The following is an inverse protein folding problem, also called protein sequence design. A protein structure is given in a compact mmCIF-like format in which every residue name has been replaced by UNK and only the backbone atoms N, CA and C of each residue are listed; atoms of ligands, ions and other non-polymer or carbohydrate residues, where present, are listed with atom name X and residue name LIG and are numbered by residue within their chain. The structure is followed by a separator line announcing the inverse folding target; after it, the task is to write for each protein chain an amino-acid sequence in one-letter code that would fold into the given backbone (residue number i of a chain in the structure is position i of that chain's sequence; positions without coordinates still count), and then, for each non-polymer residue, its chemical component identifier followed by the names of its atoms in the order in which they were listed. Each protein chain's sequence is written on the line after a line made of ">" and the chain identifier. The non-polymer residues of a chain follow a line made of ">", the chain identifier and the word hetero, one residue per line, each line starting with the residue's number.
data_IF_158754250550
#
_entry.id   IF_158754250550
#
_cell.length_a   1.000
_cell.length_b   1.000
_cell.length_c   1.000
_cell.angle_alpha   90.00
_cell.angle_beta   90.00
_cell.angle_gamma   90.00
#
_symmetry.space_group_name_H-M   'P 1'
#
loop_
_entity.id
_entity.type
_entity.pdbx_description
1 polymer ?
#
# COMPACT_ATOMS: atom_id res chain seq x y z
N UNK A 1 -6.51 2.30 6.68
CA UNK A 1 -5.69 2.27 6.14
C UNK A 1 -5.15 3.23 5.33
N UNK A 2 -3.49 3.72 5.44
CA UNK A 2 -2.27 4.59 4.82
C UNK A 2 -1.91 4.14 3.59
N UNK A 3 -2.24 4.42 2.54
CA UNK A 3 -1.02 3.73 1.33
C UNK A 3 0.04 4.86 1.02
N UNK A 4 0.94 4.77 0.88
CA UNK A 4 2.24 5.46 1.02
C UNK A 4 3.08 5.44 -0.59
N UNK A 5 3.32 6.21 -1.37
CA UNK A 5 4.19 6.20 -2.45
C UNK A 5 5.77 6.81 -1.95
N UNK A 6 6.77 6.20 -2.27
CA UNK A 6 7.93 6.03 -1.34
C UNK A 6 9.35 6.35 -2.81
N UNK A 7 9.30 7.88 -2.92
CA UNK A 7 9.96 8.15 -4.07
C UNK A 7 11.25 8.34 -4.11
N UNK A 8 11.82 7.75 -2.85
CA UNK A 8 13.62 7.96 -2.45
C UNK A 8 14.31 7.34 -3.62
N UNK A 9 14.12 5.97 -4.07
CA UNK A 9 14.69 4.91 -4.61
C UNK A 9 14.03 5.23 -6.56
N UNK A 10 12.49 6.15 -6.50
CA UNK A 10 12.36 6.65 -7.70
C UNK A 10 13.43 6.88 -8.79
N UNK A 11 14.81 8.04 -8.65
CA UNK A 11 15.60 8.08 -9.47
C UNK A 11 16.41 6.72 -9.79
N UNK A 12 16.27 5.75 -9.13
CA UNK A 12 17.42 4.51 -10.01
C UNK A 12 15.91 3.63 -9.94
N UNK A 13 15.10 4.11 -10.82
CA UNK A 13 14.10 2.70 -11.13
C UNK A 13 13.45 2.24 -10.17
N UNK A 14 13.54 2.13 -9.26
CA UNK A 14 13.01 1.54 -7.87
C UNK A 14 11.78 2.09 -7.04
N UNK A 15 10.99 2.70 -7.50
CA UNK A 15 9.50 3.42 -6.68
C UNK A 15 9.38 2.14 -5.46
N UNK A 16 8.97 2.41 -4.63
CA UNK A 16 8.72 1.52 -3.25
C UNK A 16 6.92 2.41 -3.21
N UNK A 17 6.02 1.02 -3.21
CA UNK A 17 4.99 1.33 -2.94
C UNK A 17 4.57 0.64 -1.73
N UNK A 18 4.09 0.99 -0.73
CA UNK A 18 3.90 0.32 0.85
C UNK A 18 1.98 1.03 1.32
N UNK A 19 1.81 0.31 2.11
CA UNK A 19 0.40 0.80 2.51
C UNK A 19 0.38 -0.22 3.93
N UNK A 20 0.02 0.55 5.00
CA UNK A 20 0.39 0.32 6.59
C UNK A 20 -1.76 0.58 6.93
N UNK A 21 -1.87 -0.44 7.95
CA UNK A 21 -3.02 -0.38 8.63
C UNK A 21 -3.21 0.65 10.14
N UNK A 22 -3.92 1.58 10.08
CA UNK A 22 -3.71 2.89 10.82
C UNK A 22 -3.72 2.38 12.34
N UNK A 23 -4.75 1.20 12.51
CA UNK A 23 -4.76 0.84 14.24
C UNK A 23 -3.62 -0.26 14.59
N UNK A 24 -3.71 -1.49 13.62
CA UNK A 24 -2.44 -2.45 14.46
C UNK A 24 -1.00 -1.71 13.78
N UNK A 25 -0.80 -1.24 12.78
CA UNK A 25 0.35 -0.27 11.70
C UNK A 25 1.36 -1.46 11.49
N UNK A 26 0.62 -2.83 11.37
CA UNK A 26 0.76 -3.94 10.00
C UNK A 26 0.66 -3.58 8.56
N UNK A 27 1.87 -3.70 8.32
CA UNK A 27 2.32 -3.68 6.62
C UNK A 27 1.60 -4.54 5.90
N UNK A 28 0.50 -3.91 5.05
CA UNK A 28 -0.17 -4.98 4.39
C UNK A 28 0.17 -5.13 3.12
N UNK A 29 1.06 -4.09 2.74
CA UNK A 29 2.23 -4.98 1.31
C UNK A 29 3.12 -3.59 1.15
N UNK A 30 4.61 -4.13 0.94
CA UNK A 30 5.35 -3.58 0.85
C UNK A 30 6.10 -3.99 -0.83
N UNK A 31 6.01 -3.28 -1.64
CA UNK A 31 6.15 -3.74 -3.20
C UNK A 31 7.48 -3.01 -3.79
N UNK A 32 7.63 -3.03 -4.91
CA UNK A 32 8.62 -2.44 -5.74
C UNK A 32 7.87 -2.52 -7.14
N UNK A 33 8.03 -1.38 -7.35
CA UNK A 33 6.86 -0.91 -8.83
C UNK A 33 8.06 -0.47 -10.16
N UNK A 34 7.62 -0.91 -11.52
CA UNK A 34 8.30 0.12 -12.93
C UNK A 34 8.05 1.39 -13.07
N UNK A 35 7.11 1.58 -12.37
CA UNK A 35 6.61 3.29 -12.13
C UNK A 35 5.09 3.46 -11.21
N UNK A 36 5.14 4.38 -10.51
CA UNK A 36 4.52 5.19 -9.80
C UNK A 36 3.38 5.91 -10.22
N UNK A 37 3.39 5.94 -11.60
CA UNK A 37 2.95 7.17 -12.35
C UNK A 37 1.46 5.80 -12.87
N UNK A 38 1.49 4.72 -12.89
CA UNK A 38 0.46 4.27 -13.11
C UNK A 38 -0.68 3.95 -11.76
N UNK A 39 -1.53 4.02 -11.93
CA UNK A 39 -2.68 3.50 -11.37
C UNK A 39 -3.15 2.30 -10.90
N UNK A 40 -2.79 1.54 -11.99
CA UNK A 40 -3.11 0.21 -12.27
C UNK A 40 -2.37 -0.51 -11.32
N UNK A 41 -0.96 -0.50 -11.24
CA UNK A 41 -0.17 -0.92 -10.16
C UNK A 41 -0.45 -0.62 -8.60
N UNK A 42 -1.18 0.47 -8.51
CA UNK A 42 -1.45 0.79 -7.21
C UNK A 42 -2.42 0.04 -7.03
N UNK A 43 -3.70 -0.16 -7.79
CA UNK A 43 -5.16 -0.66 -7.84
C UNK A 43 -4.71 -2.82 -7.76
N UNK A 44 -3.74 -3.10 -8.26
CA UNK A 44 -3.21 -4.19 -8.44
C UNK A 44 -2.92 -4.59 -6.93
N UNK A 45 -1.89 -3.89 -6.36
CA UNK A 45 -1.50 -4.02 -4.75
C UNK A 45 -2.71 -4.00 -4.05
N UNK A 46 -3.46 -3.00 -4.29
CA UNK A 46 -4.96 -3.30 -3.52
C UNK A 46 -5.72 -4.29 -3.09
N UNK A 47 -6.40 -4.85 -4.52
CA UNK A 47 -6.74 -5.85 -4.70
C UNK A 47 -6.15 -7.24 -4.16
N UNK A 48 -5.27 -7.33 -4.48
CA UNK A 48 -4.27 -8.53 -3.98
C UNK A 48 -4.56 -8.76 -2.52
N UNK A 49 -4.52 -7.59 -1.80
CA UNK A 49 -4.51 -7.46 -0.59
C UNK A 49 -5.70 -7.40 -0.26
N UNK A 50 -6.96 -7.21 -0.42
CA UNK A 50 -8.25 -7.53 0.06
C UNK A 50 -8.31 -9.18 -0.80
N UNK A 51 -7.93 -9.66 -1.55
CA UNK A 51 -8.42 -10.94 -1.95
C UNK A 51 -7.62 -11.51 -0.78
N UNK A 52 -6.50 -11.47 -0.94
CA UNK A 52 -5.86 -12.20 0.29
C UNK A 52 -6.49 -12.57 1.78
N UNK A 53 -7.02 -11.28 2.01
CA UNK A 53 -7.46 -11.42 3.51
C UNK A 53 -9.08 -11.93 3.06
N UNK A 54 -9.77 -11.91 2.06
CA UNK A 54 -10.92 -12.03 1.90
C UNK A 54 -12.17 -10.94 2.52
N UNK A 55 -11.56 -9.69 2.68
CA UNK A 55 -12.18 -8.50 3.76
C UNK A 55 -11.45 -6.92 3.19
N UNK A 56 -12.28 -5.94 3.22
CA UNK A 56 -11.39 -4.98 2.65
C UNK A 56 -11.86 -4.14 3.97
N UNK A 57 -11.13 -2.73 4.32
CA UNK A 57 -10.67 -2.36 5.58
C UNK A 57 -11.76 -0.88 5.03
N UNK A 58 -12.44 -0.31 6.96
CA UNK A 58 -13.68 0.43 6.81
C UNK A 58 -13.17 2.00 5.93
N UNK A 59 -11.74 2.32 5.88
CA UNK A 59 -11.51 3.57 5.68
C UNK A 59 -9.92 3.37 4.79
N UNK A 60 -10.18 3.75 3.53
CA UNK A 60 -8.88 4.49 3.06
C UNK A 60 -8.53 5.56 2.72
N UNK A 61 -7.39 5.71 3.40
CA UNK A 61 -6.78 6.79 3.00
C UNK A 61 -5.50 6.84 2.37
N UNK A 62 -5.60 8.13 1.36
CA UNK A 62 -3.85 8.55 0.21
C UNK A 62 -3.76 9.88 0.37
N UNK A 63 -2.79 9.75 -0.23
CA UNK A 63 -2.83 11.15 -1.08
C UNK A 63 -3.26 11.34 -1.98
N UNK A 64 -3.33 13.11 -2.07
CA UNK A 64 -4.04 13.22 -3.64
C UNK A 64 -3.04 13.31 -4.45
N UNK A 65 -2.92 12.03 -5.15
CA UNK A 65 -1.81 11.37 -6.15
C UNK A 65 -3.56 10.98 -7.34
N UNK A 66 -3.02 11.00 -8.77
CA UNK A 66 -3.84 10.73 -9.97
C UNK A 66 -3.58 9.28 -10.06
N UNK A 67 -2.42 8.74 -9.39
CA UNK A 67 -2.30 7.48 -9.33
C UNK A 67 -2.53 6.35 -8.24
N UNK A 68 -3.42 7.18 -7.22
CA UNK A 68 -4.46 6.43 -5.52
C UNK A 68 -5.85 6.74 -6.34
N UNK A 69 -6.79 7.67 -7.28
CA UNK A 69 -7.69 7.56 -7.65
C UNK A 69 -8.86 6.12 -8.54
N UNK A 70 -8.23 5.18 -8.76
CA UNK A 70 -8.52 3.86 -9.25
C UNK A 70 -8.73 3.16 -7.46
N UNK A 71 -8.16 3.11 -6.92
CA UNK A 71 -7.67 2.79 -5.74
C UNK A 71 -8.97 3.43 -4.96
N UNK A 72 -9.47 4.42 -4.80
CA UNK A 72 -10.05 5.27 -3.93
C UNK A 72 -11.68 4.50 -4.84
N UNK A 73 -11.77 4.42 -5.82
CA UNK A 73 -12.61 4.32 -6.49
C UNK A 73 -13.08 2.70 -6.10
N UNK A 74 -12.23 1.73 -6.20
CA UNK A 74 -12.37 0.27 -5.53
C UNK A 74 -12.91 0.48 -4.40
N UNK A 75 -12.37 1.20 -3.47
CA UNK A 75 -12.63 0.93 -1.82
C UNK A 75 -14.02 1.59 -1.90
N UNK A 76 -14.72 2.72 -2.36
CA UNK A 76 -16.18 2.84 -2.59
C UNK A 76 -16.79 2.33 -3.22
N UNK A 77 -16.72 1.36 -4.34
CA UNK A 77 -17.28 0.40 -4.56
C UNK A 77 -17.67 -0.61 -3.47
N UNK A 78 -16.38 -1.50 -2.79
CA UNK A 78 -16.74 -2.41 -2.09
C UNK A 78 -17.51 -2.22 -1.28
N UNK A 79 -17.61 -0.57 -0.58
CA UNK A 79 -18.59 -0.44 0.31
C UNK A 79 -19.86 0.32 0.10
N UNK A 80 -20.17 0.40 -1.22
CA UNK A 80 -21.58 0.89 -1.39
C UNK A 80 -22.60 0.33 -1.03
N UNK A 81 -22.58 -0.88 -0.52
CA UNK A 81 -23.74 -1.69 -0.18
C UNK A 81 -23.67 -1.61 1.61
N UNK A 82 -22.82 -0.81 2.52
CA UNK A 82 -22.72 -0.77 3.22
C UNK A 82 -23.75 0.25 4.21
N UNK A 83 -24.16 -0.33 5.38
CA UNK A 83 -25.22 0.52 6.15
C UNK A 83 -24.77 1.56 7.00
N UNK A 84 -23.16 1.93 7.35
CA UNK A 84 -22.92 2.62 8.63
C UNK A 84 -22.20 4.27 7.42
N UNK A 85 -21.65 4.72 8.99
CA UNK A 85 -21.35 6.34 8.40
C UNK A 85 -20.39 6.23 7.28
N UNK A 86 -19.55 5.23 6.98
CA UNK A 86 -17.99 5.52 6.24
C UNK A 86 -18.76 4.53 4.52
N UNK A 87 -19.92 4.01 4.63
CA UNK A 87 -20.52 3.42 3.46
C UNK A 87 -20.09 4.33 2.27
N UNK A 88 -19.66 3.65 0.89
CA UNK A 88 -20.05 4.79 -0.41
C UNK A 88 -18.61 5.62 -0.45
N UNK A 89 -19.28 6.60 -0.77
CA UNK A 89 -18.31 7.73 -1.25
C UNK A 89 -17.38 7.93 0.05
N UNK A 90 -18.08 8.13 0.99
CA UNK A 90 -17.39 8.34 2.36
C UNK A 90 -16.08 7.15 2.71
N UNK A 91 -15.75 6.16 2.24
CA UNK A 91 -15.21 4.93 2.66
C UNK A 91 -13.43 5.40 2.16
N UNK A 92 -13.66 6.56 1.49
CA UNK A 92 -12.36 7.40 0.97
C UNK A 92 -11.89 8.45 1.60
N UNK A 93 -10.58 8.91 2.18
CA UNK A 93 -10.08 10.20 2.35
C UNK A 93 -9.28 10.60 1.65
N UNK A 94 -8.86 11.79 1.33
CA UNK A 94 -7.52 12.16 1.09
C UNK A 94 -6.75 12.79 2.18
N UNK A 95 -5.58 12.56 2.28
CA UNK A 95 -4.69 13.06 3.06
C UNK A 95 -4.05 13.96 2.98
N UNK A 96 -2.85 14.74 3.25
CA UNK A 96 -1.82 15.84 3.11
C UNK A 96 -0.62 14.98 3.22
N UNK A 97 0.39 15.23 2.32
CA UNK A 97 1.56 14.40 1.81
C UNK A 97 2.56 14.67 2.80
N UNK A 98 3.28 13.79 4.04
CA UNK A 98 4.32 14.72 4.94
C UNK A 98 5.20 14.98 3.57
N UNK A 99 6.07 16.49 3.51
CA UNK A 99 6.79 16.93 2.29
C UNK A 99 7.87 16.19 2.13
N UNK A 100 8.08 15.14 1.27
CA UNK A 100 9.14 14.06 0.62
C UNK A 100 10.38 15.00 0.29
N UNK A 101 11.17 15.10 1.21
CA UNK A 101 12.71 15.44 0.83
C UNK A 101 13.39 14.66 0.31
N UNK A 102 13.58 15.09 -1.22
CA UNK A 102 14.58 14.63 -2.14
C UNK A 102 15.90 14.53 -2.08
N UNK A 103 16.53 13.30 -1.77
CA UNK A 103 18.08 13.25 -1.24
C UNK A 103 18.89 13.13 -2.54
N UNK A 104 19.08 13.34 -3.15
CA UNK A 104 19.80 13.42 -4.64
C UNK A 104 21.51 12.38 -4.33
N UNK A 105 21.50 11.51 -4.86
CA UNK A 105 22.77 10.90 -5.06
C UNK A 105 22.97 11.27 -6.43
N UNK A 106 22.14 12.09 -7.12
CA UNK A 106 22.27 12.66 -8.20
C UNK A 106 23.76 13.93 -8.27
N UNK A 107 24.03 14.18 -7.48
CA UNK A 107 24.99 15.15 -6.70
C UNK A 107 26.10 14.51 -6.50
N UNK A 108 26.51 13.20 -6.42
CA UNK A 108 27.85 12.10 -6.73
C UNK A 108 28.32 11.75 -8.14
N UNK A 109 27.28 12.23 -9.00
CA UNK A 109 28.00 11.67 -10.31
C UNK A 109 28.37 10.51 -10.77
N UNK A 110 27.36 9.65 -10.11
CA UNK A 110 27.89 7.71 -10.34
C UNK A 110 27.12 7.10 -11.23
N UNK A 111 25.75 7.61 -12.10
CA UNK A 111 24.88 7.11 -12.98
C UNK A 111 24.48 8.10 -13.81
N UNK A 112 24.21 7.15 -15.00
CA UNK A 112 23.60 7.98 -16.38
C UNK A 112 22.10 7.52 -16.46
N UNK A 113 21.33 8.42 -15.55
CA UNK A 113 19.58 7.79 -15.66
C UNK A 113 19.07 8.01 -17.07
N UNK A 114 19.64 8.56 -18.31
CA UNK A 114 19.45 8.54 -19.56
C UNK A 114 19.21 7.33 -20.21
N UNK A 115 20.05 6.31 -19.61
CA UNK A 115 20.43 5.11 -20.51
C UNK A 115 19.40 3.39 -19.94
N UNK A 116 18.41 3.58 -21.12
CA UNK A 116 17.61 2.10 -20.85
C UNK A 116 18.10 1.11 -20.49
N UNK A 117 19.37 0.54 -21.09
CA UNK A 117 19.92 -0.70 -20.95
C UNK A 117 20.54 -0.53 -20.03
N UNK A 118 21.17 0.31 -18.83
CA UNK A 118 21.54 0.31 -18.08
C UNK A 118 20.64 0.38 -16.80
N UNK A 119 19.69 0.93 -16.87
CA UNK A 119 18.11 1.09 -16.04
C UNK A 119 18.01 -0.29 -16.05
N UNK A 120 17.35 -0.99 -16.99
CA UNK A 120 17.16 -2.40 -17.36
C UNK A 120 18.03 -3.42 -16.66
N UNK A 121 19.43 -3.26 -16.59
CA UNK A 121 20.55 -4.46 -16.19
C UNK A 121 20.42 -4.05 -14.52
N UNK A 122 20.46 -2.86 -14.31
CA UNK A 122 19.81 -2.57 -12.99
C UNK A 122 18.99 -3.28 -12.28
N UNK A 123 17.82 -3.19 -12.91
CA UNK A 123 16.46 -3.59 -12.24
C UNK A 123 16.47 -4.95 -12.69
N UNK A 124 16.99 -5.81 -13.83
CA UNK A 124 17.22 -7.34 -13.42
C UNK A 124 18.03 -7.55 -12.32
N UNK A 125 19.08 -7.18 -12.16
CA UNK A 125 19.53 -7.21 -10.67
C UNK A 125 19.22 -7.30 -9.92
N UNK A 126 18.72 -6.44 -9.24
CA UNK A 126 18.58 -5.77 -7.81
C UNK A 126 17.23 -5.88 -7.71
N UNK A 127 16.01 -6.13 -8.50
CA UNK A 127 14.96 -5.70 -8.19
C UNK A 127 14.46 -7.58 -7.39
N UNK A 128 14.96 -8.29 -7.88
CA UNK A 128 14.90 -9.59 -6.51
C UNK A 128 14.93 -9.49 -5.33
N UNK A 129 16.66 -9.03 -5.35
CA UNK A 129 17.71 -8.73 -3.91
C UNK A 129 16.72 -7.52 -3.01
N UNK A 130 16.31 -6.34 -3.59
CA UNK A 130 15.48 -5.07 -3.27
C UNK A 130 14.33 -5.56 -2.71
N UNK A 131 13.07 -6.56 -3.44
CA UNK A 131 11.75 -7.07 -3.46
C UNK A 131 12.46 -8.32 -1.79
N UNK A 132 12.80 -8.80 -1.96
CA UNK A 132 13.37 -9.85 -0.74
C UNK A 132 14.04 -9.24 0.49
N UNK A 133 14.59 -8.13 0.53
CA UNK A 133 14.74 -7.42 1.33
C UNK A 133 13.70 -6.33 1.94
N UNK A 134 12.81 -6.27 1.16
CA UNK A 134 11.40 -5.54 1.33
C UNK A 134 10.55 -6.61 2.38
N UNK A 135 10.19 -7.83 1.67
CA UNK A 135 9.58 -8.88 2.36
C UNK A 135 10.15 -9.17 3.51
N UNK A 136 11.86 -9.32 3.94
CA UNK A 136 11.82 -8.98 5.55
C UNK A 136 11.52 -8.13 6.15
N UNK A 137 11.46 -6.54 5.62
CA UNK A 137 11.76 -5.90 6.30
C UNK A 137 9.81 -6.13 6.71
N UNK A 138 9.06 -5.92 6.02
CA UNK A 138 7.62 -6.48 6.37
C UNK A 138 7.44 -7.23 7.31
N UNK A 139 8.01 -8.21 6.70
CA UNK A 139 7.89 -9.64 7.81
C UNK A 139 8.59 -9.16 9.85
N UNK A 140 9.65 -8.39 9.72
CA UNK A 140 10.27 -8.37 10.47
C UNK A 140 9.28 -7.17 11.66
N UNK A 141 8.79 -6.19 10.74
CA UNK A 141 7.61 -5.35 11.32
C UNK A 141 6.61 -6.18 11.84
N UNK A 142 5.89 -6.79 11.34
CA UNK A 142 4.50 -7.37 10.98
C UNK A 142 5.18 -8.41 12.75
N UNK A 143 6.44 -8.83 12.96
CA UNK A 143 6.35 -9.63 13.40
C UNK A 143 6.57 -9.34 14.97
N UNK A 144 7.67 -7.91 14.89
CA UNK A 144 7.92 -7.57 15.95
C UNK A 144 7.02 -6.55 16.90
N UNK A 145 7.34 -6.61 18.14
CA UNK A 145 5.99 -5.50 19.42
C UNK A 145 6.67 -4.39 19.12
N UNK A 146 5.62 -3.40 18.51
CA UNK A 146 5.66 -2.19 19.14
C UNK A 146 5.43 -1.62 20.48
N UNK A 147 6.28 -0.66 21.00
CA UNK A 147 6.13 0.07 22.25
C UNK A 147 5.51 1.14 22.55
N UNK A 148 4.99 1.15 23.43
CA UNK A 148 3.81 2.76 23.79
C UNK A 148 4.97 3.94 23.19
N UNK A 149 4.33 4.89 22.22
CA UNK A 149 4.90 5.92 22.16
C UNK A 149 3.82 7.32 22.36
N UNK A 150 3.94 8.37 22.69
CA UNK A 150 3.55 9.04 22.96
C UNK A 150 2.51 10.33 22.05
N UNK A 151 2.54 9.71 20.58
CA UNK A 151 1.97 10.11 19.60
C UNK A 151 0.54 9.05 19.34
N UNK A 152 0.06 8.43 20.43
CA UNK A 152 -1.43 7.42 20.03
C UNK A 152 -1.39 5.84 19.42
N UNK A 153 0.23 5.70 19.37
CA UNK A 153 0.65 4.28 18.74
C UNK A 153 -0.27 3.12 19.84
N UNK A 154 -0.68 2.36 19.58
CA UNK A 154 -1.07 1.44 20.24
C UNK A 154 0.23 0.14 20.36
N UNK A 155 0.33 -0.21 21.31
CA UNK A 155 1.60 -0.82 21.48
C UNK A 155 1.41 -2.60 21.78
N UNK A 156 1.78 -3.31 21.11
CA UNK A 156 1.58 -4.59 20.74
C UNK A 156 2.81 -5.03 19.76
N UNK A 157 2.22 -5.98 19.06
CA UNK A 157 2.41 -6.85 18.12
C UNK A 157 1.54 -6.75 16.89
N UNK A 158 2.63 -6.24 15.33
CA UNK A 158 1.03 -5.60 14.68
C UNK A 158 0.30 -6.94 14.26
N UNK A 159 0.72 -8.13 13.71
CA UNK A 159 -0.05 -8.89 13.47
C UNK A 159 -1.04 -8.96 14.29
N UNK A 160 -1.09 -9.83 15.61
CA UNK A 160 -1.76 -9.92 16.74
C UNK A 160 -2.77 -8.52 17.10
N UNK A 161 -2.72 -7.66 16.94
CA UNK A 161 -3.44 -6.50 16.58
C UNK A 161 -4.29 -6.41 15.69
N UNK A 162 -3.99 -6.79 14.38
CA UNK A 162 -4.58 -6.76 12.97
C UNK A 162 -5.26 -8.39 13.31
N UNK A 163 -5.12 -9.62 13.19
CA UNK A 163 -5.67 -10.22 13.28
C UNK A 163 -6.67 -10.57 14.81
N UNK A 164 -6.58 -10.37 15.57
CA UNK A 164 -6.85 -10.56 16.90
C UNK A 164 -7.40 -9.35 17.64
N UNK A 165 -8.07 -8.07 16.87
CA UNK A 165 -8.84 -6.95 17.96
C UNK A 165 -8.98 -7.08 19.36
N UNK A 166 -10.02 -7.79 19.57
CA UNK A 166 -10.69 -8.22 20.60
C UNK A 166 -9.42 -8.56 21.97
N UNK A 167 -8.27 -8.76 21.66
CA UNK A 167 -7.48 -8.40 22.96
C UNK A 167 -6.61 -7.25 23.04
N UNK A 168 -6.88 -6.88 22.78
CA UNK A 168 -6.75 -4.70 23.02
C UNK A 168 -7.87 -4.94 22.91
N UNK A 169 -9.31 -5.13 23.32
CA UNK A 169 -10.47 -4.47 23.48
C UNK A 169 -10.84 -3.01 22.10
N UNK A 170 -10.14 -4.21 21.30
CA UNK A 170 -10.24 -2.99 19.88
C UNK A 170 -11.79 -3.71 19.27
N UNK A 171 -12.05 -3.14 18.08
CA UNK A 171 -13.31 -3.22 17.84
C UNK A 171 -12.73 -3.76 15.84
N UNK A 172 -13.34 -4.65 15.39
CA UNK A 172 -13.08 -4.98 14.06
C UNK A 172 -13.56 -4.00 13.24
N UNK A 173 -13.01 -3.15 12.46
CA UNK A 173 -12.96 -2.21 11.48
C UNK A 173 -13.28 -2.79 9.76
N UNK A 174 -13.14 -4.47 10.18
CA UNK A 174 -12.65 -5.04 8.64
C UNK A 174 -14.39 -5.14 7.93
N UNK A 175 -14.48 -5.43 6.57
CA UNK A 175 -15.67 -5.66 6.48
C UNK A 175 -15.59 -6.84 4.98
N UNK A 176 -16.20 -8.08 5.41
CA UNK A 176 -16.62 -8.89 4.61
C UNK A 176 -16.91 -8.63 2.95
N UNK A 177 -16.01 -8.63 2.56
CA UNK A 177 -16.31 -8.65 0.96
C UNK A 177 -17.04 -9.70 0.01
N UNK A 178 -18.10 -10.43 -0.82
CA UNK A 178 -18.46 -11.01 -1.73
C UNK A 178 -17.21 -11.41 -2.81
N UNK A 179 -16.57 -12.47 -2.86
CA UNK A 179 -15.73 -12.59 -4.24
C UNK A 179 -16.23 -12.49 -5.10
N UNK A 180 -17.33 -12.35 -5.74
CA UNK A 180 -18.14 -11.51 -7.27
C UNK A 180 -17.58 -10.24 -7.48
N UNK A 181 -17.47 -9.56 -6.22
CA UNK A 181 -17.20 -8.07 -6.43
C UNK A 181 -15.71 -8.15 -6.53
N UNK A 182 -15.25 -8.77 -6.19
CA UNK A 182 -13.31 -8.53 -6.21
C UNK A 182 -12.96 -9.26 -7.64
N UNK A 183 -14.11 -10.56 -7.90
CA UNK A 183 -13.71 -10.92 -9.38
C UNK A 183 -14.06 -9.84 -10.60
N UNK A 184 -15.21 -9.22 -10.22
CA UNK A 184 -15.38 -7.72 -11.29
C UNK A 184 -14.32 -7.02 -11.24
N UNK A 185 -13.73 -6.30 -9.99
CA UNK A 185 -12.27 -5.70 -10.34
C UNK A 185 -11.05 -6.46 -10.90
N UNK A 186 -10.81 -7.36 -10.70
CA UNK A 186 -9.65 -7.91 -11.19
C UNK A 186 -10.07 -7.79 -12.58
N UNK A 187 -11.19 -8.68 -13.22
CA UNK A 187 -11.57 -8.56 -14.60
C UNK A 187 -11.14 -6.89 -14.89
N UNK A 188 -11.45 -6.03 -14.20
CA UNK A 188 -11.74 -4.97 -14.51
C UNK A 188 -10.09 -4.08 -15.35
N UNK A 189 -9.42 -4.46 -14.20
CA UNK A 189 -7.68 -4.33 -14.00
C UNK A 189 -7.42 -4.77 -15.47
N UNK A 190 -7.41 -6.21 -15.49
CA UNK A 190 -6.94 -6.68 -16.77
C UNK A 190 -7.67 -6.59 -18.04
N UNK A 191 -8.55 -5.85 -18.17
CA UNK A 191 -9.04 -5.38 -19.42
C UNK A 191 -7.71 -4.52 -20.14
N UNK A 192 -8.21 -3.35 -19.15
CA UNK A 192 -7.02 -1.99 -19.63
C UNK A 192 -5.60 -2.41 -20.01
N UNK A 193 -4.92 -3.71 -20.36
CA UNK A 193 -4.13 -4.35 -20.73
C UNK A 193 -4.31 -4.39 -22.52
N UNK A 194 -5.56 -4.39 -23.14
CA UNK A 194 -5.41 -4.69 -24.30
C UNK A 194 -5.61 -3.53 -25.08
#
# INVERSE_FOLDING_TARGET
>A
MEAICYDKLKPYGFPIHGAIDGYSRKILWLELTRSNDKPENVAKFYIECVAGNGECLLLLRTDCGTENGVMAGMQCYFRQDGGDTFAGEKAHKYGSSPANQRTDMVSAGLLDIGNAMQMEALWLCFEAVLQNELDKVKQHWNTHRIMRSGHGTVPGVPDVLFYLPDRSSAVDCKWVLQSRKIDEMEQHLNVEKQ
#
